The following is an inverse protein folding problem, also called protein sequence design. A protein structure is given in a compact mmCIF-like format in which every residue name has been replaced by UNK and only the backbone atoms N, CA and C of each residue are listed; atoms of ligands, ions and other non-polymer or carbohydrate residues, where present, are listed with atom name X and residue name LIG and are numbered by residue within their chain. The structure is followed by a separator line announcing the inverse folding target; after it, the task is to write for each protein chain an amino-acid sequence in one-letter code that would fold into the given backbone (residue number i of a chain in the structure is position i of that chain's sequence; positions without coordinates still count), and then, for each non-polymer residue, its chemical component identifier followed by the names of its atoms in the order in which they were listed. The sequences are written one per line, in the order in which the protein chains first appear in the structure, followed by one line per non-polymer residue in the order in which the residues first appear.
data_IF_326800537061
#
_entry.id   IF_326800537061
#
_cell.length_a   1.000
_cell.length_b   1.000
_cell.length_c   1.000
_cell.angle_alpha   90.00
_cell.angle_beta   90.00
_cell.angle_gamma   90.00
#
_symmetry.space_group_name_H-M   'P 1'
#
loop_
_entity.id
_entity.type
_entity.pdbx_description
1 polymer ?
#
# COMPACT_ATOMS: atom_id res chain seq x y z
N UNK A 1 30.92 8.73 -5.34
CA UNK A 1 31.91 7.41 -5.33
C UNK A 1 31.76 6.41 -4.27
N UNK A 2 32.02 6.62 -3.34
CA UNK A 2 31.80 5.34 -2.50
C UNK A 2 30.17 4.59 -2.28
N UNK A 3 29.41 5.58 -2.46
CA UNK A 3 28.05 5.06 -1.93
C UNK A 3 27.59 4.64 -3.37
N UNK A 4 27.74 5.13 -4.24
CA UNK A 4 27.48 4.42 -5.95
C UNK A 4 28.34 3.22 -6.18
N UNK A 5 29.42 2.75 -5.56
CA UNK A 5 30.29 1.58 -5.11
C UNK A 5 29.30 0.18 -4.56
N UNK A 6 29.08 0.79 -3.63
CA UNK A 6 28.23 0.14 -2.57
C UNK A 6 26.75 -0.50 -3.09
N UNK A 7 25.81 0.84 -4.09
CA UNK A 7 24.75 0.46 -4.61
C UNK A 7 25.28 -0.33 -5.80
N UNK A 8 25.93 -0.33 -6.34
CA UNK A 8 26.11 -1.09 -7.74
C UNK A 8 26.74 -2.48 -7.31
N UNK A 9 27.66 -2.59 -5.79
CA UNK A 9 28.24 -4.32 -5.79
C UNK A 9 26.54 -4.89 -5.71
N UNK A 10 25.75 -4.04 -4.01
CA UNK A 10 24.71 -4.65 -3.94
C UNK A 10 23.85 -5.05 -5.19
N UNK A 11 23.30 -4.03 -6.00
CA UNK A 11 22.65 -4.55 -7.02
C UNK A 11 23.01 -5.54 -7.55
N UNK A 12 24.28 -5.66 -7.88
CA UNK A 12 24.88 -7.09 -9.15
C UNK A 12 24.89 -8.30 -8.27
N UNK A 13 24.98 -8.08 -6.96
CA UNK A 13 24.71 -9.38 -5.91
C UNK A 13 23.05 -9.76 -6.10
N UNK A 14 22.01 -9.15 -5.64
CA UNK A 14 20.93 -9.00 -5.92
C UNK A 14 20.33 -9.96 -7.48
N UNK A 15 20.72 -9.18 -8.25
CA UNK A 15 20.46 -9.39 -9.64
C UNK A 15 20.71 -10.97 -9.77
N UNK A 16 21.82 -11.53 -9.17
CA UNK A 16 22.79 -12.37 -9.56
C UNK A 16 21.57 -13.74 -8.55
N UNK A 17 21.15 -13.28 -7.66
CA UNK A 17 20.35 -14.23 -6.57
C UNK A 17 18.99 -14.29 -7.15
N UNK A 18 18.57 -13.19 -8.24
CA UNK A 18 16.85 -12.93 -8.97
C UNK A 18 17.46 -13.84 -9.98
N UNK A 19 18.52 -13.81 -10.82
CA UNK A 19 19.02 -14.85 -11.67
C UNK A 19 19.28 -15.74 -11.32
N UNK A 20 19.45 -16.51 -10.52
CA UNK A 20 19.48 -18.05 -9.91
C UNK A 20 18.14 -18.10 -9.62
N UNK A 21 17.52 -17.46 -8.74
CA UNK A 21 16.15 -17.91 -8.33
C UNK A 21 15.27 -17.82 -9.93
N UNK A 22 15.42 -17.12 -10.63
CA UNK A 22 14.63 -17.27 -11.74
C UNK A 22 15.11 -18.33 -12.66
N UNK A 23 15.90 -19.10 -12.78
CA UNK A 23 16.67 -20.74 -13.48
C UNK A 23 15.95 -21.67 -12.91
N UNK A 24 16.10 -21.42 -11.30
CA UNK A 24 15.15 -22.47 -10.37
C UNK A 24 13.61 -23.43 -10.71
N UNK A 25 13.20 -22.74 -11.39
CA UNK A 25 11.54 -22.68 -11.70
C UNK A 25 10.09 -22.74 -10.38
N UNK A 26 11.15 -22.32 -9.26
CA UNK A 26 10.41 -21.93 -7.66
C UNK A 26 9.40 -21.16 -8.43
N UNK A 27 8.15 -21.55 -7.64
CA UNK A 27 6.67 -20.61 -8.05
C UNK A 27 6.93 -19.06 -7.36
N UNK A 28 7.11 -17.89 -7.45
CA UNK A 28 6.73 -16.55 -7.37
C UNK A 28 6.12 -16.81 -5.95
N UNK A 29 4.85 -17.48 -5.90
CA UNK A 29 3.49 -17.19 -4.88
C UNK A 29 4.39 -18.30 -3.30
N UNK A 30 5.39 -19.38 -3.91
CA UNK A 30 5.82 -20.05 -2.94
C UNK A 30 6.83 -19.23 -2.38
N UNK A 31 7.84 -18.18 -3.03
CA UNK A 31 8.87 -17.19 -2.41
C UNK A 31 8.62 -16.21 -1.43
N UNK A 32 7.10 -15.80 -1.96
CA UNK A 32 6.01 -15.21 -0.91
C UNK A 32 6.00 -15.72 -0.02
N UNK A 33 5.38 -16.56 -0.05
CA UNK A 33 5.00 -18.11 1.39
C UNK A 33 6.16 -18.06 2.51
N UNK A 34 6.99 -18.29 1.91
CA UNK A 34 8.55 -18.19 2.57
C UNK A 34 8.34 -17.18 3.26
N UNK A 35 8.80 -15.92 2.57
CA UNK A 35 8.76 -14.24 3.29
C UNK A 35 7.80 -14.74 4.16
N UNK A 36 6.67 -14.91 4.31
CA UNK A 36 5.58 -15.08 5.79
C UNK A 36 6.30 -15.68 6.49
N UNK A 37 6.56 -17.21 6.11
CA UNK A 37 7.08 -18.51 7.09
C UNK A 37 8.44 -17.72 7.81
N UNK A 38 9.37 -16.78 7.61
CA UNK A 38 10.50 -15.98 8.14
C UNK A 38 9.91 -15.07 8.86
N UNK A 39 8.61 -13.93 8.96
CA UNK A 39 8.25 -13.19 9.86
C UNK A 39 7.65 -14.13 10.87
N UNK A 40 6.87 -14.80 10.67
CA UNK A 40 6.13 -15.31 11.64
C UNK A 40 7.88 -15.88 12.78
N UNK A 41 8.94 -16.56 12.10
CA UNK A 41 10.12 -16.81 12.76
C UNK A 41 10.09 -15.11 13.75
N UNK A 42 10.37 -14.22 13.03
CA UNK A 42 10.47 -13.02 13.36
C UNK A 42 9.68 -12.40 14.72
N UNK A 43 8.33 -12.89 14.69
CA UNK A 43 7.48 -12.76 15.39
C UNK A 43 7.91 -13.59 17.24
N UNK A 44 8.16 -14.78 16.94
CA UNK A 44 8.60 -15.86 17.81
C UNK A 44 9.79 -15.06 18.52
N UNK A 45 11.35 -14.65 17.62
CA UNK A 45 12.04 -14.07 17.78
C UNK A 45 11.75 -12.31 18.99
N UNK A 46 10.96 -11.67 18.17
CA UNK A 46 10.42 -10.94 19.12
C UNK A 46 9.47 -11.20 20.57
N UNK A 47 8.68 -11.94 20.64
CA UNK A 47 8.30 -12.80 21.38
C UNK A 47 9.07 -13.50 22.94
N UNK A 48 10.27 -14.03 22.17
CA UNK A 48 11.12 -14.22 23.56
C UNK A 48 12.05 -13.19 24.11
N UNK A 49 12.13 -12.05 23.06
CA UNK A 49 13.09 -10.81 23.47
C UNK A 49 13.96 -10.53 22.88
N UNK A 50 14.52 -11.40 22.02
CA UNK A 50 15.98 -11.37 20.97
C UNK A 50 15.35 -10.65 19.65
N UNK A 51 15.62 -9.26 20.06
CA UNK A 51 14.88 -8.13 19.41
C UNK A 51 16.44 -7.90 18.63
N UNK A 52 17.36 -8.49 18.50
CA UNK A 52 18.50 -8.02 17.20
C UNK A 52 18.99 -9.28 16.48
N UNK A 53 18.61 -10.32 17.27
CA UNK A 53 18.21 -11.74 16.11
C UNK A 53 16.98 -11.61 15.46
N UNK A 54 15.98 -10.77 15.62
CA UNK A 54 14.55 -10.31 14.64
C UNK A 54 15.02 -9.49 13.48
N UNK A 55 15.86 -8.31 14.30
CA UNK A 55 15.98 -7.16 13.66
C UNK A 55 16.70 -8.08 11.61
N UNK A 56 17.93 -8.69 12.00
CA UNK A 56 18.47 -9.13 11.23
C UNK A 56 17.66 -10.24 10.62
N UNK A 57 16.53 -10.99 11.48
CA UNK A 57 15.52 -11.88 10.17
C UNK A 57 14.46 -11.23 9.21
N UNK A 58 14.25 -9.52 9.95
CA UNK A 58 13.61 -9.27 9.04
C UNK A 58 14.36 -8.50 7.97
N UNK A 59 15.64 -8.37 7.83
CA UNK A 59 16.56 -8.01 6.69
C UNK A 59 16.56 -8.80 5.65
N UNK A 60 16.71 -10.19 6.06
CA UNK A 60 16.71 -11.24 5.09
C UNK A 60 15.30 -11.36 4.87
N UNK A 61 14.37 -11.70 5.44
CA UNK A 61 12.36 -11.51 5.05
C UNK A 61 11.90 -10.24 4.02
N UNK A 62 12.83 -9.21 4.27
CA UNK A 62 12.35 -8.50 3.20
C UNK A 62 13.12 -8.49 1.63
N UNK A 63 14.18 -8.75 2.14
CA UNK A 63 15.47 -8.74 0.97
C UNK A 63 14.52 -10.50 0.04
N UNK A 64 13.37 -11.21 0.97
CA UNK A 64 12.81 -12.66 0.01
C UNK A 64 11.73 -11.98 -0.83
N UNK A 65 11.38 -10.75 -0.11
CA UNK A 65 9.88 -9.74 -0.54
C UNK A 65 10.71 -9.23 -1.67
N UNK A 66 11.76 -8.50 -1.84
CA UNK A 66 11.89 -7.93 -3.13
C UNK A 66 12.06 -8.72 -4.12
N UNK A 67 12.89 -9.43 -3.82
CA UNK A 67 13.40 -10.99 -4.99
C UNK A 67 12.17 -11.68 -5.91
N UNK A 68 11.06 -11.67 -4.76
CA UNK A 68 9.90 -12.98 -5.47
C UNK A 68 9.23 -11.65 -7.03
N UNK A 69 9.09 -10.20 -6.55
CA UNK A 69 8.39 -9.49 -7.39
C UNK A 69 9.55 -9.21 -8.60
N UNK A 70 10.80 -9.40 -8.56
CA UNK A 70 11.92 -9.07 -9.32
C UNK A 70 11.50 -10.48 -10.10
N UNK A 71 11.76 -11.63 -9.65
CA UNK A 71 11.27 -13.22 -10.43
C UNK A 71 9.98 -12.74 -10.90
N UNK A 72 9.29 -12.42 -10.52
CA UNK A 72 7.62 -12.81 -11.44
C UNK A 72 7.80 -11.32 -12.53
N UNK A 73 7.93 -10.69 -12.69
CA UNK A 73 8.68 -9.82 -13.64
C UNK A 73 9.79 -10.40 -14.45
N UNK A 74 11.06 -11.11 -14.52
CA UNK A 74 11.85 -11.18 -15.12
C UNK A 74 11.18 -12.71 -16.37
N UNK A 75 10.53 -13.37 -15.53
CA UNK A 75 9.41 -14.54 -15.92
C UNK A 75 8.34 -14.36 -16.77
N UNK A 76 8.12 -12.82 -16.57
CA UNK A 76 6.71 -12.51 -17.41
C UNK A 76 5.42 -12.98 -16.97
N UNK A 77 5.22 -13.61 -15.59
CA UNK A 77 4.74 -13.99 -14.80
C UNK A 77 4.16 -13.76 -13.82
N UNK A 78 3.64 -12.37 -13.97
CA UNK A 78 2.80 -11.06 -13.23
C UNK A 78 1.38 -11.92 -13.41
N UNK A 79 0.37 -12.00 -12.39
CA UNK A 79 -0.80 -12.78 -12.52
C UNK A 79 -1.65 -11.56 -11.50
N UNK A 80 -3.19 -11.25 -12.42
CA UNK A 80 -3.94 -10.82 -10.67
C UNK A 80 -3.91 -11.43 -9.58
N UNK A 81 -4.02 -12.91 -9.23
CA UNK A 81 -3.93 -13.71 -8.70
C UNK A 81 -2.88 -13.39 -7.58
N UNK A 82 -1.34 -13.41 -8.43
CA UNK A 82 -0.04 -13.17 -7.52
C UNK A 82 -0.06 -11.95 -6.87
N UNK A 83 -0.08 -10.77 -7.63
CA UNK A 83 -0.65 -9.75 -7.16
C UNK A 83 -1.74 -9.22 -5.88
N UNK A 84 -2.57 -9.88 -6.03
CA UNK A 84 -3.66 -10.01 -5.05
C UNK A 84 -3.19 -10.86 -3.44
N UNK A 85 -2.61 -12.07 -3.83
CA UNK A 85 -1.84 -13.05 -2.78
C UNK A 85 -0.84 -12.18 -2.06
N UNK A 86 0.22 -10.97 -2.83
CA UNK A 86 1.62 -11.00 -2.53
C UNK A 86 1.06 -9.80 -1.53
N UNK A 87 0.25 -9.40 -1.72
CA UNK A 87 -0.69 -8.17 -0.96
C UNK A 87 -1.10 -8.18 0.35
N UNK A 88 -1.92 -9.68 0.03
CA UNK A 88 -2.25 -10.39 1.69
C UNK A 88 -1.41 -10.50 2.38
N UNK A 89 -0.73 -11.40 1.40
CA UNK A 89 0.43 -11.69 2.13
C UNK A 89 1.46 -10.85 3.33
N UNK A 90 1.97 -10.10 2.43
CA UNK A 90 2.27 -8.66 3.11
C UNK A 90 1.76 -7.82 4.64
N UNK A 91 0.53 -7.74 4.49
CA UNK A 91 -0.55 -7.33 5.79
C UNK A 91 -0.07 -8.79 6.57
N UNK A 92 -0.51 -9.99 6.36
CA UNK A 92 -0.21 -10.87 7.73
C UNK A 92 1.38 -10.73 8.22
N UNK A 93 2.52 -10.90 7.32
CA UNK A 93 3.64 -10.12 7.70
C UNK A 93 4.08 -9.13 8.80
N UNK A 94 3.28 -7.87 8.20
CA UNK A 94 3.24 -6.81 9.58
C UNK A 94 2.15 -7.07 10.40
N UNK A 95 1.48 -7.92 10.62
CA UNK A 95 0.53 -8.42 11.69
C UNK A 95 0.94 -9.46 13.19
N UNK A 96 1.64 -10.25 12.42
CA UNK A 96 2.46 -11.09 12.99
C UNK A 96 4.10 -10.72 13.60
N UNK A 97 4.69 -9.85 13.17
CA UNK A 97 5.49 -9.21 13.44
C UNK A 97 5.05 -7.79 14.66
N UNK A 98 4.16 -7.54 14.83
CA UNK A 98 3.43 -6.83 15.91
C UNK A 98 2.81 -7.73 17.01
N UNK A 99 2.32 -8.68 16.72
CA UNK A 99 1.87 -9.33 17.71
C UNK A 99 3.13 -10.20 18.56
N UNK A 100 4.08 -10.26 17.48
CA UNK A 100 5.25 -10.58 18.61
C UNK A 100 5.59 -9.70 19.48
N UNK A 101 6.28 -9.02 18.84
CA UNK A 101 6.36 -7.64 20.05
C UNK A 101 5.10 -7.24 20.87
N UNK A 102 3.99 -7.30 21.05
CA UNK A 102 2.99 -7.47 21.70
C UNK A 102 3.23 -8.44 22.54
N UNK A 103 3.36 -9.43 22.14
CA UNK A 103 3.47 -10.56 23.20
C UNK A 103 4.82 -10.08 24.47
N UNK A 104 5.76 -9.65 23.91
CA UNK A 104 7.06 -9.18 24.21
C UNK A 104 6.80 -8.42 25.55
N UNK A 105 5.86 -7.20 25.48
CA UNK A 105 5.27 -6.30 26.12
C UNK A 105 4.32 -7.11 27.41
N UNK A 106 3.82 -7.62 26.80
CA UNK A 106 2.32 -8.11 27.72
C UNK A 106 2.97 -9.43 28.59
N UNK A 107 3.91 -9.98 28.36
CA UNK A 107 4.72 -11.62 29.25
C UNK A 107 5.03 -10.55 30.86
N UNK A 108 4.57 -11.34 31.59
CA UNK A 108 5.01 -10.82 33.20
C UNK A 108 6.93 -10.91 33.42
N UNK A 109 7.42 -9.76 32.58
CA UNK A 109 8.83 -9.94 32.91
C UNK A 109 9.01 -8.31 33.08
N UNK A 110 10.44 -8.45 33.67
CA UNK A 110 10.71 -6.73 33.91
C UNK A 110 10.70 -5.69 33.07
N UNK A 111 10.45 -5.86 31.54
CA UNK A 111 9.95 -4.78 30.45
C UNK A 111 8.59 -5.26 30.24
N UNK A 112 7.39 -5.52 30.90
CA UNK A 112 6.27 -6.01 30.95
C UNK A 112 5.95 -4.21 30.83
N UNK A 113 5.04 -3.62 30.13
CA UNK A 113 4.59 -2.53 29.78
C UNK A 113 3.15 -2.54 29.19
N UNK A 114 2.24 -2.37 29.86
CA UNK A 114 0.64 -2.24 29.17
C UNK A 114 0.91 -0.67 27.90
N UNK A 115 1.58 0.34 28.78
CA UNK A 115 1.42 1.12 27.05
C UNK A 115 2.36 0.91 26.15
N UNK A 116 2.94 -0.24 26.21
CA UNK A 116 4.49 -0.68 24.93
C UNK A 116 2.96 -1.46 24.20
N UNK A 117 2.13 -2.18 24.89
CA UNK A 117 1.40 -3.31 24.12
C UNK A 117 0.06 -2.28 23.44
N UNK A 118 -0.02 -1.60 24.14
CA UNK A 118 -1.17 -0.34 23.61
C UNK A 118 -0.62 0.36 22.41
N UNK A 119 0.58 0.72 22.81
CA UNK A 119 1.77 1.19 21.44
C UNK A 119 1.14 0.66 20.35
N UNK A 120 1.93 -0.94 20.69
CA UNK A 120 2.21 -1.39 19.46
C UNK A 120 1.12 -1.85 18.80
N UNK A 121 -0.36 -1.98 19.44
CA UNK A 121 -1.66 -2.27 19.08
C UNK A 121 -2.23 -1.19 18.23
N UNK A 122 -1.78 -0.14 18.43
CA UNK A 122 -2.18 1.69 18.29
C UNK A 122 -1.61 1.29 16.40
N UNK A 123 0.15 1.09 16.49
CA UNK A 123 0.70 0.83 15.30
C UNK A 123 0.67 -0.09 14.44
N UNK A 124 -0.07 -1.16 14.85
CA UNK A 124 -0.44 -2.44 14.20
C UNK A 124 -2.01 -1.82 13.53
N UNK A 125 -2.67 -1.29 14.30
CA UNK A 125 -4.39 -0.74 13.69
C UNK A 125 -3.68 0.51 12.86
N UNK A 126 -3.24 1.40 12.62
CA UNK A 126 -2.67 2.50 11.77
C UNK A 126 -1.62 1.76 10.33
N UNK A 127 -0.82 0.73 10.85
CA UNK A 127 -0.16 0.55 9.68
C UNK A 127 -1.12 -0.12 8.97
N UNK A 128 -2.17 -1.27 9.39
CA UNK A 128 -3.39 -1.71 8.55
C UNK A 128 -4.31 -0.87 8.21
N UNK A 129 -4.69 0.19 8.42
CA UNK A 129 -5.37 1.62 7.61
C UNK A 129 -4.59 2.16 7.27
N UNK A 130 -3.49 2.34 7.01
CA UNK A 130 -2.52 3.47 6.02
C UNK A 130 -2.46 2.07 4.97
N UNK A 131 -2.40 1.12 5.02
CA UNK A 131 -2.20 -0.29 3.23
C UNK A 131 -3.78 -0.10 2.75
N UNK A 132 -5.45 -0.13 3.83
CA UNK A 132 -6.53 -0.56 3.61
C UNK A 132 -6.67 0.73 2.72
N UNK A 133 -6.63 1.79 3.12
CA UNK A 133 -6.78 3.03 3.24
C UNK A 133 -6.50 3.76 1.52
N UNK A 134 -5.27 3.26 1.34
CA UNK A 134 -5.20 3.07 -0.16
C UNK A 134 -5.58 2.48 -1.59
N UNK A 135 -5.49 1.09 -0.65
CA UNK A 135 -6.11 -0.12 -1.86
C UNK A 135 -8.09 0.40 -1.46
N UNK A 136 -8.69 1.10 -0.91
CA UNK A 136 -9.90 1.26 -0.78
C UNK A 136 -10.00 2.20 -1.67
N UNK A 137 -8.85 3.90 -1.85
CA UNK A 137 -9.13 4.97 -2.91
C UNK A 137 -9.00 4.36 -3.92
N UNK A 138 -8.07 3.35 -4.35
CA UNK A 138 -7.75 2.86 -5.74
C UNK A 138 -8.69 2.28 -5.98
N UNK A 139 -9.51 1.64 -4.98
CA UNK A 139 -11.07 1.45 -5.70
C UNK A 139 -12.26 2.24 -6.09
N UNK A 140 -12.25 3.13 -5.65
CA UNK A 140 -13.19 4.11 -6.35
C UNK A 140 -12.21 5.12 -7.18
N UNK A 141 -11.35 4.62 -7.97
CA UNK A 141 -10.54 5.29 -9.41
C UNK A 141 -9.98 6.59 -9.00
N UNK A 142 -9.78 6.50 -7.30
CA UNK A 142 -9.19 7.66 -6.95
C UNK A 142 -7.20 7.45 -6.23
N UNK A 143 -6.57 7.74 -6.84
CA UNK A 143 -5.16 8.09 -7.09
C UNK A 143 -4.79 8.55 -5.43
N UNK A 144 -4.08 7.61 -4.37
CA UNK A 144 -3.77 7.80 -3.29
C UNK A 144 -2.22 7.77 -2.88
N UNK A 145 -1.57 8.19 -3.51
CA UNK A 145 -0.02 7.93 -3.08
C UNK A 145 0.75 8.92 -2.35
N UNK A 146 0.09 9.96 -1.32
CA UNK A 146 -0.10 10.63 -0.39
C UNK A 146 0.02 10.02 0.93
N UNK A 147 0.91 10.26 2.14
CA UNK A 147 0.93 9.98 3.01
C UNK A 147 2.76 9.71 3.42
N UNK A 148 3.32 9.81 4.85
CA UNK A 148 4.88 10.14 5.35
C UNK A 148 5.02 8.64 5.74
N UNK A 149 4.18 7.74 5.92
CA UNK A 149 4.85 6.41 6.54
C UNK A 149 4.02 5.00 5.96
N UNK A 150 4.72 5.12 4.53
CA UNK A 150 4.52 3.60 3.45
C UNK A 150 5.08 2.36 4.63
N UNK A 151 4.68 1.32 4.18
CA UNK A 151 5.45 0.22 4.32
C UNK A 151 6.97 0.04 4.46
N UNK A 152 7.89 0.72 3.49
CA UNK A 152 8.93 0.62 3.68
C UNK A 152 10.20 1.29 4.51
N UNK A 153 8.92 1.94 5.02
CA UNK A 153 9.62 3.48 5.72
C UNK A 153 9.50 2.74 7.49
N UNK A 154 8.38 1.97 7.35
CA UNK A 154 7.48 1.21 8.65
C UNK A 154 8.87 -0.32 8.72
N UNK A 155 9.41 -1.20 8.41
CA UNK A 155 10.24 -1.78 8.08
C UNK A 155 11.02 -1.16 8.17
N UNK A 156 11.91 -0.03 8.18
CA UNK A 156 13.21 0.03 8.13
C UNK A 156 13.18 0.26 9.91
N UNK A 157 12.40 1.85 10.28
CA UNK A 157 12.12 1.84 11.50
C UNK A 157 12.00 0.22 12.63
N UNK A 158 11.34 -0.46 12.18
CA UNK A 158 11.22 -1.75 13.15
C UNK A 158 12.71 -2.23 13.12
N UNK A 159 13.44 -2.34 12.16
CA UNK A 159 14.99 -3.00 11.81
C UNK A 159 15.77 -1.95 12.47
N UNK A 160 15.82 -1.04 12.29
CA UNK A 160 16.47 -0.02 13.58
C UNK A 160 16.56 -0.01 14.90
N UNK A 161 14.42 -0.40 15.21
CA UNK A 161 14.45 -0.19 16.99
C UNK A 161 14.65 -1.98 17.38
N UNK A 162 14.66 -2.89 16.31
CA UNK A 162 15.36 -4.23 16.67
C UNK A 162 16.92 -4.32 17.29
N UNK A 163 17.30 -3.50 15.96
CA UNK A 163 19.06 -3.53 16.10
C UNK A 163 19.31 -2.86 17.55
N UNK A 164 18.96 -1.83 17.76
CA UNK A 164 19.31 -0.82 19.08
C UNK A 164 18.54 -1.76 20.51
N UNK A 165 18.84 -2.76 20.49
CA UNK A 165 17.85 -3.35 21.57
C UNK A 165 19.26 -4.73 21.85
N UNK A 166 20.21 -3.93 22.17
CA UNK A 166 21.83 -4.74 22.61
C UNK A 166 22.14 -3.77 23.55
N UNK A 167 22.80 -5.03 24.33
CA UNK A 167 23.75 -4.06 25.50
C UNK A 167 22.77 -3.59 26.63
N UNK A 168 23.89 -2.86 27.46
CA UNK A 168 23.14 -2.03 28.98
C UNK A 168 22.05 -1.35 28.59
N UNK A 169 20.79 -1.44 29.44
CA UNK A 169 19.57 -0.77 29.03
C UNK A 169 20.05 1.05 29.69
N UNK A 170 20.62 1.14 30.41
CA UNK A 170 21.12 2.73 30.44
C UNK A 170 21.87 3.24 29.47
N UNK A 171 22.40 2.54 28.07
CA UNK A 171 22.93 3.08 27.26
C UNK A 171 21.71 4.12 26.62
N UNK A 172 21.93 5.87 26.78
CA UNK A 172 21.11 6.27 26.00
C UNK A 172 20.97 6.16 24.49
N UNK A 173 22.05 5.86 23.61
CA UNK A 173 21.65 5.45 22.50
C UNK A 173 20.92 4.00 21.84
N UNK A 174 20.87 2.83 22.74
CA UNK A 174 20.37 1.74 23.02
C UNK A 174 19.00 1.84 23.36
N UNK A 175 18.48 0.57 23.05
CA UNK A 175 16.75 0.46 23.75
C UNK A 175 15.91 1.39 23.06
N UNK A 176 16.16 1.47 21.62
CA UNK A 176 14.85 2.65 20.53
C UNK A 176 13.69 2.13 20.05
N UNK A 177 13.63 0.56 20.60
CA UNK A 177 12.26 0.29 20.28
C UNK A 177 10.53 0.71 20.90
N UNK A 178 10.98 1.57 22.36
CA UNK A 178 9.75 2.14 22.08
C UNK A 178 9.66 3.24 21.90
N UNK A 179 10.45 4.02 21.89
CA UNK A 179 10.63 5.21 20.93
C UNK A 179 9.87 4.72 18.98
N UNK A 180 10.50 4.15 18.74
CA UNK A 180 10.55 3.20 17.55
C UNK A 180 8.38 3.45 17.72
N UNK A 181 8.22 2.98 18.45
CA UNK A 181 6.46 2.39 18.34
C UNK A 181 5.79 4.07 18.49
N UNK A 182 6.04 4.66 19.44
CA UNK A 182 5.84 5.83 19.92
C UNK A 182 5.46 6.88 18.19
N UNK A 183 6.33 6.70 17.46
CA UNK A 183 6.84 7.07 16.03
C UNK A 183 5.74 6.33 15.39
N UNK A 184 5.70 5.32 14.97
CA UNK A 184 5.05 4.19 14.36
C UNK A 184 3.36 4.33 15.02
N UNK A 185 2.97 4.60 15.87
CA UNK A 185 1.47 4.91 16.17
C UNK A 185 1.17 6.14 15.69
N UNK A 186 1.77 7.10 15.87
CA UNK A 186 1.48 8.85 15.99
C UNK A 186 1.73 8.80 13.87
N UNK A 187 2.28 8.47 13.36
CA UNK A 187 2.72 8.70 12.52
C UNK A 187 2.16 8.28 11.26
N UNK A 188 1.60 6.83 11.58
CA UNK A 188 0.13 5.49 10.71
C UNK A 188 -0.85 6.65 10.67
N UNK A 189 -1.35 6.87 11.97
CA UNK A 189 -2.67 7.97 12.08
C UNK A 189 -2.87 8.63 11.89
N UNK A 190 -1.74 9.35 11.52
CA UNK A 190 -1.37 10.74 10.82
C UNK A 190 -1.60 10.59 9.13
N UNK A 191 -1.14 9.67 8.91
CA UNK A 191 -1.10 8.97 7.51
C UNK A 191 -2.03 8.74 6.66
N UNK A 192 -3.17 8.13 7.62
CA UNK A 192 -4.50 7.67 7.63
C UNK A 192 -5.41 9.41 7.29
N UNK A 193 -5.17 9.83 8.52
CA UNK A 193 -6.01 11.12 8.52
C UNK A 193 -5.76 12.11 7.40
N UNK A 194 -4.55 11.80 7.04
CA UNK A 194 -3.77 12.51 5.41
C UNK A 194 -4.77 12.02 4.36
N UNK A 195 -4.73 10.60 4.02
CA UNK A 195 -5.01 9.91 3.00
C UNK A 195 -6.85 10.24 3.05
N UNK A 196 -7.43 10.38 4.14
CA UNK A 196 -8.70 10.30 4.38
C UNK A 196 -9.81 11.84 3.79
N UNK A 197 -8.41 12.85 4.01
CA UNK A 197 -8.32 14.13 3.47
C UNK A 197 -8.34 14.50 2.26
N UNK A 198 -7.18 13.44 2.01
CA UNK A 198 -6.93 13.44 0.46
C UNK A 198 -7.84 13.32 -0.43
N UNK A 199 -8.63 11.62 -0.45
CA UNK A 199 -9.78 11.08 -1.19
C UNK A 199 -10.97 12.17 -1.28
N UNK A 200 -11.27 12.38 0.23
CA UNK A 200 -12.33 13.63 0.19
C UNK A 200 -12.70 14.94 -0.71
N UNK A 201 -10.83 15.05 -0.54
CA UNK A 201 -11.31 16.41 -1.87
C UNK A 201 -11.17 16.10 -3.35
N UNK A 202 -10.53 15.26 -3.63
CA UNK A 202 -10.39 14.54 -4.89
C UNK A 202 -11.91 13.92 -5.06
N UNK A 203 -12.95 13.17 -4.44
CA UNK A 203 -13.99 13.08 -5.00
C UNK A 203 -14.85 14.31 -4.99
N UNK A 204 -14.89 14.95 -4.01
CA UNK A 204 -15.52 16.50 -4.30
C UNK A 204 -15.21 16.90 -5.81
N UNK A 205 -14.23 17.13 -6.11
CA UNK A 205 -13.70 17.81 -7.67
C UNK A 205 -14.56 17.02 -8.85
N UNK A 206 -13.68 16.03 -8.30
CA UNK A 206 -14.58 14.68 -9.39
C UNK A 206 -15.93 14.50 -9.57
N UNK A 207 -16.70 14.27 -8.18
CA UNK A 207 -18.26 14.77 -7.90
C UNK A 207 -19.03 16.04 -9.17
N UNK A 208 -17.94 16.98 -8.53
CA UNK A 208 -18.75 18.23 -9.53
C UNK A 208 -18.31 18.17 -11.34
N UNK A 209 -17.22 17.90 -11.31
CA UNK A 209 -17.62 17.54 -12.79
C UNK A 209 -17.88 16.80 -13.50
N UNK A 210 -18.55 14.98 -12.93
CA UNK A 210 -19.47 14.58 -12.85
C UNK A 210 -20.92 15.42 -13.34
N UNK A 211 -21.18 15.95 -12.68
CA UNK A 211 -22.94 16.78 -12.20
C UNK A 211 -22.44 17.86 -13.85
N UNK A 212 -21.28 18.41 -13.66
CA UNK A 212 -21.53 19.53 -15.03
C UNK A 212 -21.54 18.67 -16.32
N UNK A 213 -20.32 17.76 -16.53
CA UNK A 213 -20.42 17.21 -17.46
C UNK A 213 -22.21 16.38 -18.23
N UNK A 214 -22.62 16.10 -17.05
CA UNK A 214 -24.08 15.56 -16.85
C UNK A 214 -25.41 16.95 -17.39
N UNK A 215 -24.89 17.97 -16.64
CA UNK A 215 -25.67 19.03 -17.15
C UNK A 215 -25.54 19.50 -19.00
N UNK A 216 -23.77 19.55 -19.21
CA UNK A 216 -23.89 19.44 -20.07
C UNK A 216 -24.58 19.08 -21.53
N UNK A 217 -24.25 17.77 -21.00
CA UNK A 217 -24.87 16.88 -21.80
C UNK A 217 -26.13 16.75 -22.09
N UNK A 218 -27.34 17.32 -21.17
CA UNK A 218 -28.92 17.61 -21.13
C UNK A 218 -28.96 18.40 -21.88
N UNK A 219 -28.15 19.67 -22.00
CA UNK A 219 -28.25 20.93 -22.84
C UNK A 219 -28.12 20.27 -24.06
N UNK A 220 -27.59 20.21 -24.20
CA UNK A 220 -27.18 19.78 -25.62
C UNK A 220 -28.26 18.71 -26.32
N UNK A 221 -28.75 18.11 -25.59
CA UNK A 221 -29.82 16.85 -26.19
C UNK A 221 -31.09 17.80 -26.40
N UNK A 222 -31.12 18.82 -25.39
CA UNK A 222 -32.63 19.55 -25.36
C UNK A 222 -32.66 20.84 -26.85
N UNK A 223 -31.40 21.35 -26.78
CA UNK A 223 -31.05 21.95 -28.21
C UNK A 223 -31.19 21.58 -29.77
N UNK A 224 -30.63 19.81 -29.56
CA UNK A 224 -30.47 19.46 -30.64
C UNK A 224 -32.19 18.84 -31.01
N UNK A 225 -32.91 18.78 -29.86
CA UNK A 225 -34.64 17.96 -30.19
C UNK A 225 -35.10 19.49 -30.28
N UNK A 226 -35.00 20.85 -30.10
CA UNK A 226 -35.54 21.84 -30.80
C UNK A 226 -35.33 22.02 -32.36
N UNK A 227 -34.12 21.97 -32.46
CA UNK A 227 -33.81 22.32 -33.90
C UNK A 227 -34.44 21.25 -34.96
N UNK A 228 -34.48 20.48 -34.22
CA UNK A 228 -35.59 19.11 -35.40
C UNK A 228 -37.02 19.54 -35.37
N UNK A 229 -37.71 20.21 -34.27
CA UNK A 229 -38.79 20.51 -34.38
C UNK A 229 -38.88 21.67 -34.85
N UNK A 230 -38.03 22.84 -35.54
CA UNK A 230 -38.37 23.72 -35.90
C UNK A 230 -37.98 23.54 -37.86
N UNK A 231 -37.71 22.64 -37.76
CA UNK A 231 -37.55 21.96 -39.48
C UNK A 231 -38.50 21.14 -40.03
N UNK A 232 -39.63 20.54 -39.10
CA UNK A 232 -40.87 19.83 -39.23
C UNK A 232 -42.05 20.78 -39.69
N UNK A 233 -41.53 21.77 -39.28
CA UNK A 233 -43.12 23.20 -39.91
C UNK A 233 -42.81 23.79 -40.76
N UNK A 234 -42.10 23.65 -41.67
CA UNK A 234 -41.54 24.47 -43.19
C UNK A 234 -42.45 23.75 -44.30
N UNK A 235 -42.53 22.39 -44.44
CA UNK A 235 -42.86 21.92 -45.83
C UNK A 235 -44.57 21.91 -45.52
N UNK A 236 -45.18 22.76 -46.55
CA UNK A 236 -46.66 22.29 -47.21
C UNK A 236 -47.57 23.80 -47.33
N UNK A 237 -47.05 24.93 -48.05
CA UNK A 237 -47.73 25.54 -49.40
C UNK A 237 -47.50 25.37 -50.43
N UNK A 238 -47.36 24.68 -50.92
CA UNK A 238 -47.45 24.75 -52.54
C UNK A 238 -48.62 24.99 -53.40
N UNK A 239 -48.93 25.97 -54.28
CA UNK A 239 -50.00 26.51 -54.61
C UNK A 239 -50.55 26.11 -55.56
N UNK A 240 -51.84 25.80 -55.43
CA UNK A 240 -53.38 25.33 -55.99
C UNK A 240 -53.49 26.10 -57.44
N UNK A 241 -52.93 24.84 -58.77
CA UNK A 241 -53.14 25.67 -59.98
C UNK A 241 -54.33 25.06 -60.41
N UNK A 242 -55.82 25.33 -60.08
CA UNK A 242 -56.49 25.15 -60.71
C UNK A 242 -56.54 25.45 -62.48
N UNK A 243 -56.71 24.09 -63.13
CA UNK A 243 -56.85 24.35 -65.04
C UNK A 243 -58.06 23.89 -64.45
N UNK A 244 -59.25 24.28 -66.10
CA UNK A 244 -60.62 24.13 -66.35
C UNK A 244 -60.42 23.65 -67.90
N UNK A 245 -61.19 22.54 -67.90
CA UNK A 245 -61.70 22.49 -69.32
C UNK A 245 -61.43 21.40 -70.06
N UNK A 246 -61.63 20.11 -69.93
CA UNK A 246 -62.88 19.87 -71.26
C UNK A 246 -62.90 18.34 -70.96
#
# INVERSE_FOLDING_TARGET
MISEAIGSGARRIIDAMVRALARSRINPNALTFTGLLINIGCAFLYGYGEFFAAGWLMIFANLFDMLDGKVARLRGRVTRFGAFFDSVIDRYSDIVVFIGIMVFYARDTASHSVVLVMLTGLALVGSALVSYSRARAESLDIECKVGFLERPERVVLLIIGSLTMIGPQSNPFLHKMPQVLWVLAVLSHWTVVHRIYHTWRESKETDRAMVQAEQARRESVGKGAGEQGSRGTQVATGPHLLTPDA
#
